data_IF_296790890412
#
_entry.id   IF_296790890412
#
_cell.length_a   1.000
_cell.length_b   1.000
_cell.length_c   1.000
_cell.angle_alpha   90.00
_cell.angle_beta   90.00
_cell.angle_gamma   90.00
#
_symmetry.space_group_name_H-M   'P 1'
#
loop_
_entity.id
_entity.type
_entity.pdbx_description
1 polymer ?
#
# COMPACT_ATOMS: atom_id res chain seq x y z
N UNK A 1 9.74 -4.44 19.55
CA UNK A 1 9.37 -5.57 18.95
C UNK A 1 8.02 -5.53 19.33
N UNK A 2 7.34 -4.45 19.89
CA UNK A 2 5.57 -4.83 20.67
C UNK A 2 4.42 -5.03 19.89
N UNK A 3 4.54 -4.55 18.16
CA UNK A 3 3.34 -4.86 17.27
C UNK A 3 3.38 -6.41 16.89
N UNK A 4 4.01 -6.92 16.61
CA UNK A 4 4.68 -8.27 16.37
C UNK A 4 4.01 -9.20 17.52
N UNK A 5 4.56 -8.80 18.43
CA UNK A 5 3.57 -9.70 19.79
C UNK A 5 2.28 -9.44 19.52
N UNK A 6 1.99 -8.17 19.86
CA UNK A 6 0.45 -7.76 19.56
C UNK A 6 -0.24 -8.05 19.06
N UNK A 7 0.15 -8.86 17.33
CA UNK A 7 -0.35 -9.26 16.77
C UNK A 7 -0.58 -10.68 16.50
N UNK A 8 0.62 -11.49 17.75
CA UNK A 8 0.23 -12.88 17.57
C UNK A 8 0.86 -13.50 16.16
N UNK A 9 2.10 -12.62 15.94
CA UNK A 9 3.00 -12.50 14.58
C UNK A 9 4.61 -13.48 15.22
N UNK A 10 4.90 -13.92 14.52
CA UNK A 10 6.58 -15.03 14.76
C UNK A 10 7.88 -14.08 14.53
N UNK A 11 7.93 -12.62 15.58
CA UNK A 11 9.33 -12.20 15.40
C UNK A 11 10.20 -12.72 14.91
N UNK A 12 10.15 -14.15 15.83
CA UNK A 12 11.70 -14.79 14.70
C UNK A 12 11.69 -14.58 13.09
N UNK A 13 10.35 -15.33 12.88
CA UNK A 13 10.28 -15.33 11.57
C UNK A 13 10.50 -13.72 10.41
N UNK A 14 10.01 -13.19 11.02
CA UNK A 14 10.27 -11.74 10.21
C UNK A 14 11.36 -11.05 11.03
N UNK A 15 12.33 -11.48 11.90
CA UNK A 15 13.45 -10.95 11.64
C UNK A 15 14.35 -11.49 10.86
N UNK A 16 14.18 -13.48 10.46
CA UNK A 16 14.79 -13.80 9.63
C UNK A 16 14.87 -13.42 8.41
N UNK A 17 13.66 -13.10 7.77
CA UNK A 17 13.63 -12.20 6.73
C UNK A 17 14.54 -10.81 6.54
N UNK A 18 14.45 -10.26 7.66
CA UNK A 18 14.87 -8.99 7.48
C UNK A 18 16.26 -8.89 7.40
N UNK A 19 17.14 -9.91 8.46
CA UNK A 19 18.32 -10.24 7.95
C UNK A 19 18.93 -10.99 6.81
N UNK A 20 18.26 -11.59 6.43
CA UNK A 20 18.67 -12.53 5.16
C UNK A 20 17.96 -11.69 3.71
N UNK A 21 18.56 -12.86 2.55
CA UNK A 21 17.90 -12.03 1.02
C UNK A 21 16.87 -11.91 0.49
N UNK A 22 15.37 -12.44 1.46
CA UNK A 22 14.35 -12.29 1.29
C UNK A 22 13.72 -10.98 1.54
N UNK A 23 14.15 -10.53 2.43
CA UNK A 23 13.58 -8.90 2.95
C UNK A 23 14.52 -7.82 1.62
N UNK A 24 15.37 -8.42 1.20
CA UNK A 24 16.37 -7.41 -0.28
C UNK A 24 15.45 -7.83 -1.34
N UNK A 25 14.72 -8.92 -1.87
CA UNK A 25 14.38 -9.14 -3.05
C UNK A 25 12.89 -8.67 -2.86
N UNK A 26 12.42 -8.85 -2.16
CA UNK A 26 10.97 -7.63 -1.72
C UNK A 26 11.02 -6.51 -1.86
N UNK A 27 12.55 -5.60 -1.26
CA UNK A 27 12.25 -4.05 -1.53
C UNK A 27 12.25 -4.07 -2.92
N UNK A 28 13.45 -4.65 -3.37
CA UNK A 28 13.58 -4.55 -5.24
C UNK A 28 12.30 -4.59 -6.02
N UNK A 29 11.52 -5.80 -5.77
CA UNK A 29 10.10 -6.22 -6.01
C UNK A 29 9.17 -4.48 -5.82
N UNK A 30 9.55 -4.50 -4.60
CA UNK A 30 8.82 -3.10 -4.38
C UNK A 30 8.62 -2.07 -5.01
N UNK A 31 10.32 -1.99 -5.03
CA UNK A 31 10.85 -0.56 -5.75
C UNK A 31 10.40 -0.59 -7.41
N UNK A 32 10.86 -1.83 -7.65
CA UNK A 32 10.04 -1.77 -9.28
C UNK A 32 8.64 -1.26 -9.57
N UNK A 33 7.67 -2.06 -8.46
CA UNK A 33 6.03 -1.45 -8.35
C UNK A 33 6.38 0.12 -8.02
N UNK A 34 7.25 0.72 -7.36
CA UNK A 34 6.87 2.31 -6.77
C UNK A 34 7.48 2.65 -8.73
N UNK A 35 8.17 2.35 -9.05
CA UNK A 35 8.96 3.11 -10.49
C UNK A 35 8.24 3.06 -11.50
N UNK A 36 7.36 1.89 -11.85
CA UNK A 36 6.29 1.90 -12.84
C UNK A 36 5.28 2.23 -12.38
N UNK A 37 4.29 2.66 -11.56
CA UNK A 37 3.63 4.03 -11.43
C UNK A 37 3.12 4.70 -12.51
N UNK A 38 2.05 4.68 -12.70
CA UNK A 38 1.58 5.32 -13.93
C UNK A 38 0.39 6.85 -13.41
N UNK A 39 0.50 7.78 -13.38
CA UNK A 39 1.35 8.32 -13.43
C UNK A 39 2.57 8.38 -12.24
N UNK A 40 3.73 8.66 -12.73
CA UNK A 40 4.65 8.29 -11.78
C UNK A 40 4.38 9.67 -10.43
N UNK A 41 4.57 8.54 -9.03
CA UNK A 41 4.40 9.54 -8.13
C UNK A 41 5.43 10.53 -7.55
N UNK A 42 5.12 11.87 -7.46
CA UNK A 42 5.54 12.59 -6.84
C UNK A 42 5.85 13.29 -5.14
N UNK A 43 4.92 12.26 -4.34
CA UNK A 43 4.95 12.73 -3.37
C UNK A 43 4.27 10.61 -2.65
N UNK A 44 4.65 11.14 -1.31
CA UNK A 44 3.72 10.04 -0.48
C UNK A 44 2.65 10.65 0.28
N UNK A 45 1.00 10.22 0.78
CA UNK A 45 1.00 8.54 0.30
C UNK A 45 0.35 9.30 -1.46
N UNK A 46 0.82 8.44 -2.19
CA UNK A 46 0.45 7.75 -3.50
C UNK A 46 -0.84 6.94 -3.63
N UNK A 47 -1.89 7.23 -3.77
CA UNK A 47 -3.31 6.48 -3.56
C UNK A 47 -3.37 6.16 -5.23
N UNK A 48 -4.04 4.51 -4.98
CA UNK A 48 -4.38 4.29 -6.09
C UNK A 48 -5.44 3.32 -5.53
N UNK A 49 -6.55 2.91 -6.77
CA UNK A 49 -7.88 2.74 -6.86
C UNK A 49 -8.51 2.28 -7.73
N UNK A 50 -8.23 1.03 -7.80
CA UNK A 50 -8.60 -0.04 -9.16
C UNK A 50 -7.27 0.25 -9.96
N UNK A 51 -6.18 -0.20 -10.23
CA UNK A 51 -4.70 0.64 -10.27
C UNK A 51 -4.78 1.55 -11.21
N UNK A 52 -5.70 2.83 -10.81
CA UNK A 52 -5.64 4.24 -11.32
C UNK A 52 -5.72 5.01 -10.26
N UNK A 53 -4.29 5.94 -10.67
CA UNK A 53 -4.18 7.45 -9.67
C UNK A 53 -5.08 8.48 -10.37
N UNK A 54 -5.74 9.07 -9.96
CA UNK A 54 -6.12 10.60 -10.25
C UNK A 54 -6.48 11.58 -9.28
N UNK A 55 -6.14 12.74 -9.24
CA UNK A 55 -5.27 14.13 -7.93
C UNK A 55 -7.22 13.59 -7.65
N UNK A 56 -8.10 13.40 -7.87
CA UNK A 56 -9.86 13.40 -7.36
C UNK A 56 -9.63 12.36 -6.23
N UNK A 57 -8.95 11.21 -6.69
CA UNK A 57 -9.01 9.64 -5.52
C UNK A 57 -8.31 10.07 -4.82
N UNK A 58 -6.95 10.57 -4.90
CA UNK A 58 -6.00 11.24 -3.67
C UNK A 58 -6.80 12.02 -2.98
N UNK A 59 -7.24 13.46 -3.18
CA UNK A 59 -7.81 14.00 -2.15
C UNK A 59 -9.21 13.35 -1.74
N UNK A 60 -9.95 12.52 -2.28
CA UNK A 60 -11.00 12.50 -1.52
C UNK A 60 -10.47 11.15 -0.38
N UNK A 61 -9.57 9.90 -1.06
CA UNK A 61 -8.95 9.53 -0.45
C UNK A 61 -8.20 9.79 0.87
N UNK A 62 -7.61 10.85 0.54
CA UNK A 62 -6.93 12.00 2.16
C UNK A 62 -8.41 12.48 2.94
N UNK A 63 -8.98 12.83 2.69
CA UNK A 63 -10.22 13.41 3.33
C UNK A 63 -10.54 12.85 4.21
N UNK A 64 -11.32 11.46 3.43
CA UNK A 64 -12.24 10.30 3.93
C UNK A 64 -12.18 9.32 2.99
N UNK A 65 -11.02 8.01 3.24
CA UNK A 65 -10.83 6.92 2.31
C UNK A 65 -11.78 5.98 3.08
N UNK A 66 -12.89 6.08 3.84
CA UNK A 66 -13.80 5.05 4.17
C UNK A 66 -15.22 5.52 3.26
N UNK A 67 -15.48 6.60 3.76
CA UNK A 67 -16.28 7.59 2.20
C UNK A 67 -15.91 7.16 1.19
N UNK A 68 -15.16 7.38 0.67
CA UNK A 68 -15.12 7.02 -0.88
C UNK A 68 -14.75 5.81 -1.33
N UNK A 69 -14.41 5.04 -0.69
CA UNK A 69 -14.46 3.62 -0.63
C UNK A 69 -15.96 3.02 -1.18
N UNK A 70 -16.80 3.42 0.18
CA UNK A 70 -18.18 3.00 -0.07
C UNK A 70 -18.73 3.72 -1.16
N UNK A 71 -18.91 4.91 -1.50
CA UNK A 71 -19.43 5.22 -3.16
C UNK A 71 -18.63 4.75 -4.11
N UNK A 72 -17.11 4.58 -4.04
CA UNK A 72 -16.78 3.78 -5.46
C UNK A 72 -17.61 2.65 -5.53
N UNK A 73 -17.50 1.94 -4.47
CA UNK A 73 -17.91 0.23 -4.61
C UNK A 73 -19.56 0.43 -5.15
N UNK A 74 -19.98 1.52 -4.49
CA UNK A 74 -21.70 1.58 -4.79
C UNK A 74 -21.99 1.98 -6.86
N UNK A 75 -21.09 2.56 -7.06
CA UNK A 75 -20.52 3.29 -8.26
C UNK A 75 -20.19 1.98 -9.07
N UNK A 76 -19.52 0.93 -8.71
CA UNK A 76 -19.04 -0.28 -9.80
C UNK A 76 -19.79 -0.98 -9.95
N UNK A 77 -21.53 -1.62 -8.65
CA UNK A 77 -21.92 -2.47 -8.68
C UNK A 77 -23.14 -1.82 -8.90
N UNK A 78 -23.38 -0.97 -10.12
CA UNK A 78 -24.70 -1.03 -10.72
C UNK A 78 -25.02 -1.68 -11.88
#
# INVERSE_FOLDING_TARGET
>A
MICAETLSMNWTQIKDCIDGSHGDRLLVAHSHRTFNLSPQHHFIPWIIVDGTHTQEFQQRSQMNLMQYMCETYHNNHV
#
